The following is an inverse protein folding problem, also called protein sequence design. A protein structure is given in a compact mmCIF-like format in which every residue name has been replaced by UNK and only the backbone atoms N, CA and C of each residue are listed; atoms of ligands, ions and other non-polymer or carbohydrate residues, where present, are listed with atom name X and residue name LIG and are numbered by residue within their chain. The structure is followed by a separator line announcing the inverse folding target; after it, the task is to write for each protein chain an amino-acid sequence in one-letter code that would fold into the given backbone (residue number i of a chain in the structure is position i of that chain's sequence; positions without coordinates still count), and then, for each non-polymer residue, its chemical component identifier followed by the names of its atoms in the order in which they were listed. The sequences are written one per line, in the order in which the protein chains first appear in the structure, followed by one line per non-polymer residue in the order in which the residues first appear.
data_IF_009760648307
#
_entry.id   IF_009760648307
#
_cell.length_a   1.000
_cell.length_b   1.000
_cell.length_c   1.000
_cell.angle_alpha   90.00
_cell.angle_beta   90.00
_cell.angle_gamma   90.00
#
_symmetry.space_group_name_H-M   'P 1'
#
loop_
_entity.id
_entity.type
_entity.pdbx_description
1 polymer ?
#
# COMPACT_ATOMS: atom_id res chain seq x y z
N UNK A 1 -6.40 11.99 25.61
CA UNK A 1 -5.46 11.93 25.02
C UNK A 1 -5.10 10.59 23.99
N UNK A 2 -5.29 9.52 24.39
CA UNK A 2 -5.20 8.22 23.78
C UNK A 2 -5.89 8.51 21.90
N UNK A 3 -6.69 8.51 21.93
CA UNK A 3 -7.24 8.95 21.02
C UNK A 3 -6.13 9.24 19.77
N UNK A 4 -6.50 10.46 19.80
CA UNK A 4 -5.01 11.71 18.89
C UNK A 4 -3.86 10.91 18.41
N UNK A 5 -3.27 10.03 19.49
CA UNK A 5 -2.08 9.23 18.93
C UNK A 5 -2.48 8.24 18.02
N UNK A 6 -3.72 7.75 18.29
CA UNK A 6 -4.00 6.45 17.42
C UNK A 6 -4.73 6.52 16.41
N UNK A 7 -4.95 7.77 16.06
CA UNK A 7 -5.10 8.86 15.10
C UNK A 7 -4.27 8.82 14.17
N UNK A 8 -3.19 9.62 14.68
CA UNK A 8 -1.88 10.08 14.10
C UNK A 8 -1.27 9.03 13.73
N UNK A 9 -0.79 7.86 14.51
CA UNK A 9 -0.25 6.35 14.09
C UNK A 9 -1.10 5.59 12.64
N UNK A 10 -2.63 5.84 12.57
CA UNK A 10 -3.37 5.37 11.76
C UNK A 10 -2.87 6.26 10.08
N UNK A 11 -2.80 7.72 10.10
CA UNK A 11 -2.64 8.24 8.86
C UNK A 11 -1.40 8.17 8.52
N UNK A 12 -0.47 8.29 9.79
CA UNK A 12 0.30 7.60 9.03
C UNK A 12 1.41 6.39 8.02
N UNK A 13 0.29 5.44 9.11
CA UNK A 13 0.28 4.38 8.18
C UNK A 13 0.08 4.35 6.83
N UNK A 14 -1.52 4.78 6.81
CA UNK A 14 -1.91 4.89 5.69
C UNK A 14 -1.46 6.31 4.64
N UNK A 15 -0.29 6.98 5.03
CA UNK A 15 0.58 7.49 3.90
C UNK A 15 1.39 6.48 3.37
N UNK A 16 1.76 6.35 4.58
CA UNK A 16 3.53 5.21 3.77
C UNK A 16 2.19 4.11 3.32
N UNK A 17 1.68 3.36 3.79
CA UNK A 17 0.67 2.02 2.95
C UNK A 17 0.51 2.89 1.32
N UNK A 18 -0.20 3.67 1.21
CA UNK A 18 -0.41 4.82 -0.20
C UNK A 18 0.83 4.75 -0.81
N UNK A 19 1.71 5.51 -0.42
CA UNK A 19 3.18 5.97 -1.00
C UNK A 19 3.94 4.22 -1.69
N UNK A 20 3.37 3.56 -0.71
CA UNK A 20 4.02 2.32 -1.43
C UNK A 20 3.29 1.59 -2.62
N UNK A 21 2.14 1.56 -2.99
CA UNK A 21 1.26 1.16 -3.56
C UNK A 21 1.27 2.01 -4.45
N UNK A 22 1.44 3.51 -5.37
CA UNK A 22 1.44 4.61 -5.96
C UNK A 22 3.24 3.96 -6.59
N UNK A 23 4.31 3.72 -5.39
CA UNK A 23 5.96 3.37 -5.81
C UNK A 23 5.92 2.01 -7.02
N UNK A 24 5.59 0.93 -5.92
CA UNK A 24 5.04 -0.46 -6.73
C UNK A 24 5.11 -0.38 -8.45
N UNK A 25 3.94 0.64 -8.32
CA UNK A 25 3.31 0.47 -10.07
C UNK A 25 4.72 1.07 -11.10
N UNK A 26 5.33 2.33 -10.34
CA UNK A 26 6.01 2.76 -11.03
C UNK A 26 7.21 1.65 -11.21
N UNK A 27 7.61 0.63 -10.36
CA UNK A 27 8.58 -0.08 -10.30
C UNK A 27 8.09 -1.14 -11.64
N UNK A 28 6.91 -1.42 -11.67
CA UNK A 28 6.57 -2.38 -12.78
C UNK A 28 6.93 -2.13 -13.66
N UNK A 29 6.67 -0.69 -14.41
CA UNK A 29 6.73 -0.12 -15.88
C UNK A 29 8.50 0.59 -15.97
N UNK A 30 9.25 0.38 -15.03
CA UNK A 30 10.89 0.32 -14.93
C UNK A 30 11.15 -0.88 -15.41
N UNK A 31 10.48 -2.20 -14.75
CA UNK A 31 10.94 -3.73 -15.11
C UNK A 31 10.82 -3.87 -16.58
N UNK A 32 9.16 -3.62 -17.28
CA UNK A 32 9.05 -3.62 -18.44
C UNK A 32 9.65 -2.64 -19.42
N UNK A 33 10.44 -1.77 -19.46
CA UNK A 33 10.92 -0.81 -19.76
C UNK A 33 12.65 -1.47 -19.98
N UNK A 34 12.96 -1.99 -18.58
CA UNK A 34 14.11 -2.62 -18.72
C UNK A 34 14.54 -4.27 -19.53
N UNK A 35 13.17 -4.75 -19.40
CA UNK A 35 13.06 -5.99 -20.72
C UNK A 35 13.37 -5.32 -22.01
N UNK A 36 12.82 -4.34 -22.53
CA UNK A 36 13.13 -4.18 -23.79
C UNK A 36 14.55 -3.71 -24.33
N UNK A 37 15.42 -3.25 -23.08
CA UNK A 37 17.05 -3.30 -23.39
C UNK A 37 17.56 -4.60 -24.21
N UNK A 38 18.93 -4.27 -24.53
CA UNK A 38 19.78 -5.42 -24.75
C UNK A 38 20.14 -5.67 -23.43
N UNK A 39 20.58 -7.15 -23.95
CA UNK A 39 20.83 -8.05 -22.99
C UNK A 39 22.13 -8.00 -22.13
N UNK A 40 23.12 -6.91 -22.34
CA UNK A 40 23.92 -6.68 -21.36
C UNK A 40 23.27 -6.04 -19.96
N UNK A 41 22.40 -4.81 -20.90
CA UNK A 41 21.39 -3.68 -19.80
C UNK A 41 20.54 -4.95 -19.00
N UNK A 42 19.76 -5.50 -19.27
CA UNK A 42 19.24 -6.30 -18.88
C UNK A 42 18.98 -7.34 -17.87
N UNK A 43 20.30 -7.93 -17.89
CA UNK A 43 20.89 -8.76 -17.08
C UNK A 43 21.41 -8.33 -15.51
N UNK A 44 21.44 -6.87 -15.27
CA UNK A 44 21.66 -6.20 -14.32
C UNK A 44 20.31 -5.57 -13.45
N UNK A 45 19.72 -4.63 -14.70
CA UNK A 45 18.94 -4.15 -13.88
C UNK A 45 18.04 -4.85 -13.30
N UNK A 46 17.52 -5.92 -14.13
CA UNK A 46 15.89 -7.01 -13.52
C UNK A 46 16.21 -7.32 -12.73
N UNK A 47 17.54 -7.87 -11.73
CA UNK A 47 17.77 -8.44 -10.60
C UNK A 47 17.73 -7.68 -9.21
N UNK A 48 18.08 -6.18 -9.93
CA UNK A 48 18.01 -5.17 -8.53
C UNK A 48 16.40 -4.22 -9.01
N UNK A 49 15.71 -4.28 -9.71
CA UNK A 49 14.89 -3.83 -9.61
C UNK A 49 13.42 -4.74 -8.95
N UNK A 50 13.69 -5.97 -9.48
CA UNK A 50 12.95 -7.23 -8.90
C UNK A 50 13.21 -6.97 -7.18
N UNK A 51 14.66 -6.98 -6.66
CA UNK A 51 15.04 -6.98 -5.30
C UNK A 51 14.24 -5.69 -4.74
N UNK A 52 14.02 -4.24 -5.61
CA UNK A 52 13.80 -3.37 -5.10
C UNK A 52 12.35 -3.67 -4.87
N UNK A 53 11.55 -4.28 -5.67
CA UNK A 53 10.08 -4.34 -5.38
C UNK A 53 9.66 -4.95 -4.44
N UNK A 54 10.63 -6.00 -4.78
CA UNK A 54 10.32 -7.41 -3.78
C UNK A 54 10.21 -6.66 -1.86
N UNK A 55 11.65 -6.04 -1.77
CA UNK A 55 11.87 -5.27 -0.48
C UNK A 55 10.27 -3.97 0.06
N UNK A 56 10.31 -3.06 -1.27
CA UNK A 56 9.07 -2.38 -0.83
C UNK A 56 7.93 -2.93 -0.73
N UNK A 57 7.00 -3.79 -1.35
CA UNK A 57 6.05 -4.64 -1.14
C UNK A 57 6.14 -5.24 0.29
N UNK A 58 6.93 -6.13 0.67
CA UNK A 58 7.30 -6.90 1.61
C UNK A 58 7.39 -6.41 2.67
N UNK A 59 8.16 -5.89 2.92
CA UNK A 59 8.81 -4.70 4.26
C UNK A 59 7.91 -3.58 4.17
N UNK A 60 7.50 -2.93 3.28
CA UNK A 60 6.59 -1.04 3.75
C UNK A 60 5.16 -1.71 3.35
N UNK A 61 4.82 -1.78 2.37
CA UNK A 61 3.78 -1.85 1.67
C UNK A 61 2.83 -2.82 2.62
N UNK A 62 2.94 -3.84 3.24
CA UNK A 62 2.30 -5.15 3.39
C UNK A 62 1.43 -4.72 4.84
N UNK A 63 2.99 -4.76 5.62
CA UNK A 63 2.91 -4.67 7.30
C UNK A 63 2.05 -3.24 7.08
N UNK A 64 2.35 -2.37 6.25
CA UNK A 64 1.98 -0.78 6.21
C UNK A 64 0.09 -0.93 6.60
N UNK A 65 0.18 -1.71 5.35
CA UNK A 65 -1.45 -1.92 5.41
C UNK A 65 -1.90 -3.12 6.54
N UNK A 66 -1.51 -4.01 7.07
CA UNK A 66 -2.01 -4.66 8.21
C UNK A 66 -2.43 -3.81 9.62
N UNK A 67 -0.97 -3.06 9.83
CA UNK A 67 -1.61 -1.72 10.36
C UNK A 67 -2.37 -0.70 9.86
N UNK A 68 -2.43 -0.36 8.72
CA UNK A 68 -3.42 0.47 9.01
C UNK A 68 -4.81 0.25 9.07
N UNK A 69 -4.74 -1.01 8.94
CA UNK A 69 -6.81 -1.57 9.03
C UNK A 69 -6.55 -1.99 10.74
N UNK A 70 -5.56 -2.37 11.29
CA UNK A 70 -5.58 -2.89 13.01
C UNK A 70 -5.77 -1.30 13.99
N UNK A 71 -4.89 0.00 13.13
CA UNK A 71 -5.40 1.19 13.76
C UNK A 71 -6.37 1.93 12.97
N UNK A 72 -7.18 1.94 12.22
CA UNK A 72 -8.56 1.91 11.55
C UNK A 72 -9.29 1.59 12.58
N UNK A 73 -9.74 0.26 12.17
CA UNK A 73 -10.45 -0.53 13.31
C UNK A 73 -10.49 0.05 14.65
N UNK A 74 -9.35 0.21 15.59
CA UNK A 74 -9.31 0.24 16.84
C UNK A 74 -9.65 2.59 16.68
N UNK A 75 -9.13 3.04 15.94
CA UNK A 75 -9.93 4.87 15.53
C UNK A 75 -11.46 4.33 15.79
N UNK A 76 -12.05 3.11 14.89
CA UNK A 76 -13.82 3.04 15.07
C UNK A 76 -14.30 2.68 16.31
N UNK A 77 -13.76 2.03 17.28
CA UNK A 77 -13.58 1.34 18.10
C UNK A 77 -14.12 2.33 19.46
N UNK A 78 -13.02 3.03 19.01
CA UNK A 78 -13.48 4.56 20.13
C UNK A 78 -14.65 5.27 20.11
N UNK A 79 -15.23 5.66 18.87
CA UNK A 79 -16.52 6.28 18.40
C UNK A 79 -17.19 5.80 17.52
N UNK A 80 -18.27 4.63 18.08
CA UNK A 80 -19.06 4.09 17.41
C UNK A 80 -20.41 4.76 16.66
N UNK A 81 -20.15 5.99 17.12
CA UNK A 81 -21.52 6.89 16.77
C UNK A 81 -20.86 7.44 15.39
N UNK A 82 -19.58 7.72 14.95
CA UNK A 82 -19.17 8.17 13.36
C UNK A 82 -19.70 7.15 12.54
N UNK A 83 -20.23 6.03 12.47
CA UNK A 83 -20.61 5.01 11.73
C UNK A 83 -22.00 5.86 11.51
N UNK A 84 -22.47 6.16 12.06
CA UNK A 84 -23.68 7.15 11.77
C UNK A 84 -23.70 8.24 11.24
N UNK A 85 -22.58 8.74 10.57
CA UNK A 85 -22.26 9.76 9.42
C UNK A 85 -21.48 8.98 8.18
N UNK A 86 -22.67 9.90 7.10
CA UNK A 86 -22.57 9.20 5.71
C UNK A 86 -21.41 8.85 4.93
N UNK A 87 -20.33 10.05 5.88
CA UNK A 87 -19.05 10.43 4.89
C UNK A 87 -17.93 8.83 5.08
N UNK A 88 -18.44 8.11 6.90
CA UNK A 88 -17.87 7.18 7.41
C UNK A 88 -17.90 6.04 5.95
N UNK A 89 -19.40 5.39 5.69
CA UNK A 89 -19.57 4.70 4.64
C UNK A 89 -18.61 5.04 3.29
N UNK A 90 -18.55 6.47 2.76
CA UNK A 90 -17.92 6.71 1.10
C UNK A 90 -16.38 6.74 1.93
N UNK A 91 -15.77 6.64 2.82
CA UNK A 91 -14.32 6.38 3.41
C UNK A 91 -14.01 5.37 3.59
N UNK A 92 -14.56 4.16 4.03
CA UNK A 92 -14.42 2.59 3.73
C UNK A 92 -14.78 2.26 2.71
N UNK A 93 -15.55 2.25 1.50
CA UNK A 93 -15.59 2.40 0.52
C UNK A 93 -14.27 2.57 -0.50
N UNK A 94 -13.73 3.74 -0.04
CA UNK A 94 -12.48 4.11 -1.03
C UNK A 94 -11.69 3.26 0.05
N UNK A 95 -11.27 2.86 0.79
CA UNK A 95 -10.49 1.94 1.80
C UNK A 95 -10.49 0.77 1.12
N UNK A 96 -11.53 0.05 1.03
CA UNK A 96 -12.27 -1.05 0.18
C UNK A 96 -10.93 -1.25 -1.29
N UNK A 97 -11.65 0.16 -2.11
CA UNK A 97 -10.96 0.17 -3.33
C UNK A 97 -9.32 -0.25 -3.23
N UNK A 98 -9.20 0.87 -2.41
CA UNK A 98 -7.41 0.65 -2.33
C UNK A 98 -7.21 -0.71 -1.85
N UNK A 99 -7.69 -1.34 -0.98
CA UNK A 99 -7.73 -2.45 -0.80
C UNK A 99 -7.21 -4.06 -2.13
N UNK A 100 -8.43 -3.26 -2.71
CA UNK A 100 -8.59 -4.69 -4.32
C UNK A 100 -7.60 -3.95 -5.34
N UNK A 101 -6.95 -2.59 -5.39
CA UNK A 101 -6.12 -2.46 -5.82
C UNK A 101 -4.40 -2.99 -5.57
N UNK A 102 -4.87 -2.89 -3.99
CA UNK A 102 -3.50 -3.59 -3.71
C UNK A 102 -3.38 -5.46 -4.05
N UNK A 103 -4.72 -5.82 -3.84
CA UNK A 103 -4.57 -7.15 -4.34
C UNK A 103 -4.21 -7.21 -5.73
N UNK A 104 -4.89 -6.42 -6.71
CA UNK A 104 -4.08 -6.39 -7.99
C UNK A 104 -2.93 -6.43 -8.32
N UNK A 105 -2.17 -5.49 -7.58
CA UNK A 105 -0.50 -5.13 -7.54
C UNK A 105 0.16 -5.87 -7.10
N UNK A 106 -0.78 -7.00 -6.46
CA UNK A 106 -0.12 -8.30 -5.61
C UNK A 106 -0.01 -9.29 -6.87
N UNK A 107 -1.26 -9.49 -7.69
CA UNK A 107 -1.48 -10.49 -8.78
C UNK A 107 -0.49 -10.16 -9.95
N UNK A 108 -0.38 -8.66 -10.10
CA UNK A 108 0.56 -8.79 -11.12
C UNK A 108 2.57 -8.66 -10.64
N UNK A 109 2.48 -8.79 -9.29
CA UNK A 109 4.05 -8.11 -8.72
C UNK A 109 4.18 -9.95 -8.78
N UNK A 110 2.93 -11.12 -8.98
CA UNK A 110 3.36 -12.83 -8.79
C UNK A 110 3.16 -13.18 -10.24
N UNK A 111 3.12 -12.56 -11.27
CA UNK A 111 3.51 -12.87 -12.85
C UNK A 111 4.68 -12.06 -13.08
#
# INVERSE_FOLDING_TARGET
MGFEYIKALHIIFVVTWFAGLFYIVRLFIYQTEALERPESERNILKPQLDLMASRLWYIITWPSAVLTLIFGAWVLSYRWGYMQLGFMHAKLGFVFLLYLYHGFSHVIFKE
#
